data_IF_736486195502
#
_entry.id   IF_736486195502
#
_cell.length_a   1.000
_cell.length_b   1.000
_cell.length_c   1.000
_cell.angle_alpha   90.00
_cell.angle_beta   90.00
_cell.angle_gamma   90.00
#
_symmetry.space_group_name_H-M   'P 1'
#
loop_
_entity.id
_entity.type
_entity.pdbx_description
1 polymer ?
#
# COMPACT_ATOMS: atom_id res chain seq x y z
N UNK A 1 -15.33 7.98 -0.58
CA UNK A 1 -14.89 9.44 -1.19
C UNK A 1 -16.35 10.21 -0.64
N UNK A 2 -15.69 11.29 -0.03
CA UNK A 2 -17.03 12.42 0.77
C UNK A 2 -16.36 13.60 -0.24
N UNK A 3 -17.41 13.49 -1.07
CA UNK A 3 -17.36 14.75 -2.80
C UNK A 3 -18.45 15.16 -2.89
N UNK A 4 -19.43 15.64 -1.77
CA UNK A 4 -20.99 15.76 -1.63
C UNK A 4 -21.83 15.87 -2.93
N UNK A 5 -21.86 15.07 -3.91
CA UNK A 5 -22.34 14.34 -4.70
C UNK A 5 -24.03 14.07 -4.08
N UNK A 6 -24.93 14.49 -5.02
CA UNK A 6 -26.09 14.28 -5.08
C UNK A 6 -27.10 13.93 -6.00
N UNK A 7 -26.13 13.50 -7.03
CA UNK A 7 -26.79 13.42 -8.39
C UNK A 7 -27.25 11.78 -8.42
N UNK A 8 -27.34 11.18 -7.77
CA UNK A 8 -27.67 9.75 -7.39
C UNK A 8 -27.23 8.54 -8.45
N UNK A 9 -28.48 7.64 -9.12
CA UNK A 9 -28.06 6.43 -10.08
C UNK A 9 -26.60 5.76 -10.44
N UNK A 10 -26.21 5.94 -9.07
CA UNK A 10 -24.95 5.08 -9.22
C UNK A 10 -23.55 5.54 -9.55
N UNK A 11 -24.01 7.19 -9.43
CA UNK A 11 -22.30 7.72 -10.37
C UNK A 11 -21.46 8.06 -9.61
N UNK A 12 -21.93 7.80 -7.82
CA UNK A 12 -20.57 7.64 -6.78
C UNK A 12 -20.12 5.91 -7.05
N UNK A 13 -21.09 5.43 -7.31
CA UNK A 13 -20.54 3.97 -7.57
C UNK A 13 -19.30 3.58 -8.64
N UNK A 14 -19.92 3.85 -9.71
CA UNK A 14 -18.66 4.30 -10.54
C UNK A 14 -17.34 4.96 -10.22
N UNK A 15 -17.30 6.21 -9.58
CA UNK A 15 -16.53 6.80 -9.69
C UNK A 15 -14.87 6.16 -8.52
N UNK A 16 -16.29 5.29 -7.57
CA UNK A 16 -15.23 4.55 -7.11
C UNK A 16 -14.84 2.69 -7.37
N UNK A 17 -15.33 2.60 -8.77
CA UNK A 17 -15.17 1.11 -8.51
C UNK A 17 -13.16 0.96 -8.95
N UNK A 18 -12.41 2.38 -9.81
CA UNK A 18 -11.04 2.33 -9.79
C UNK A 18 -10.17 1.86 -8.23
N UNK A 19 -11.37 2.62 -7.83
CA UNK A 19 -10.16 2.38 -6.22
C UNK A 19 -10.18 1.06 -5.82
N UNK A 20 -11.59 0.70 -5.70
CA UNK A 20 -11.49 -1.22 -5.46
C UNK A 20 -10.76 -1.67 -6.16
N UNK A 21 -10.61 -1.82 -7.38
CA UNK A 21 -9.53 -2.27 -8.38
C UNK A 21 -7.94 -1.90 -7.95
N UNK A 22 -7.66 -0.72 -7.52
CA UNK A 22 -6.18 -0.52 -6.80
C UNK A 22 -6.28 -1.33 -5.58
N UNK A 23 -7.14 -1.38 -4.63
CA UNK A 23 -7.26 -1.76 -3.58
C UNK A 23 -6.95 -3.19 -4.09
N UNK A 24 -7.49 -3.64 -4.65
CA UNK A 24 -7.36 -5.34 -4.70
C UNK A 24 -5.78 -5.66 -5.55
N UNK A 25 -5.11 -4.52 -5.90
CA UNK A 25 -3.91 -4.81 -6.54
C UNK A 25 -2.97 -4.68 -5.63
N UNK A 26 -3.12 -3.97 -4.85
CA UNK A 26 -2.59 -3.35 -3.57
C UNK A 26 -2.38 -4.83 -2.65
N UNK A 27 -3.35 -5.45 -2.65
CA UNK A 27 -3.52 -6.70 -1.97
C UNK A 27 -2.44 -7.74 -2.69
N UNK A 28 -2.63 -7.76 -3.80
CA UNK A 28 -2.28 -9.62 -4.41
C UNK A 28 -0.79 -8.62 -5.02
N UNK A 29 -0.80 -7.83 -5.86
CA UNK A 29 0.82 -6.97 -6.74
C UNK A 29 2.01 -6.79 -5.21
N UNK A 30 1.64 -6.02 -4.57
CA UNK A 30 2.67 -5.43 -3.51
C UNK A 30 3.76 -6.23 -3.25
N UNK A 31 5.00 -6.13 -3.82
CA UNK A 31 6.10 -6.57 -3.22
C UNK A 31 6.25 -6.78 -1.36
N UNK A 32 6.11 -7.74 -0.86
CA UNK A 32 6.69 -7.81 0.22
C UNK A 32 7.60 -7.46 1.38
N UNK A 33 7.99 -6.79 2.07
CA UNK A 33 9.36 -6.13 2.78
C UNK A 33 10.53 -6.45 2.66
N UNK A 34 10.63 -8.15 2.60
CA UNK A 34 11.68 -9.19 1.97
C UNK A 34 12.15 -8.90 0.74
N UNK A 35 11.01 -8.67 -0.18
CA UNK A 35 11.13 -8.91 -1.61
C UNK A 35 11.46 -7.13 -2.03
N UNK A 36 11.28 -6.67 -0.93
CA UNK A 36 11.70 -4.70 -1.74
C UNK A 36 13.24 -4.70 -0.79
N UNK A 37 13.80 -5.49 -0.23
CA UNK A 37 15.18 -5.36 0.22
C UNK A 37 14.96 -4.20 2.06
N UNK A 38 13.83 -4.37 2.67
CA UNK A 38 13.25 -3.93 3.68
C UNK A 38 13.82 -4.32 5.21
N UNK A 39 13.66 -5.51 5.01
CA UNK A 39 14.01 -6.34 6.40
C UNK A 39 15.44 -7.01 7.01
N UNK A 40 16.28 -6.58 6.01
CA UNK A 40 17.38 -6.42 6.40
C UNK A 40 18.52 -5.69 6.72
N UNK A 41 17.77 -4.61 7.12
CA UNK A 41 18.57 -2.97 7.63
C UNK A 41 18.10 -3.14 8.76
N UNK A 42 17.63 -4.12 9.96
CA UNK A 42 18.19 -4.07 11.18
C UNK A 42 19.13 -4.94 11.43
N UNK A 43 19.40 -5.99 10.88
CA UNK A 43 20.81 -6.83 11.01
C UNK A 43 22.13 -6.14 11.06
N UNK A 44 22.60 -5.28 9.73
CA UNK A 44 23.41 -4.72 9.64
C UNK A 44 23.89 -3.23 10.27
N UNK A 45 22.86 -2.89 10.75
CA UNK A 45 23.07 -1.80 11.59
C UNK A 45 23.97 -2.37 13.33
N UNK A 46 23.26 -3.33 13.30
CA UNK A 46 23.55 -4.22 15.25
C UNK A 46 25.15 -4.79 14.83
N UNK A 47 25.54 -5.18 13.39
CA UNK A 47 26.96 -5.74 13.08
C UNK A 47 27.49 -4.31 12.79
N UNK A 48 27.34 -3.33 12.53
CA UNK A 48 28.00 -2.21 12.64
C UNK A 48 28.48 -1.58 14.06
N UNK A 49 28.11 -1.82 15.19
CA UNK A 49 28.15 -1.47 16.79
C UNK A 49 28.57 -1.80 17.71
N UNK A 50 29.58 -2.99 17.61
CA UNK A 50 30.13 -3.83 18.08
C UNK A 50 31.41 -3.67 17.69
N UNK A 51 32.24 -2.48 18.64
CA UNK A 51 33.20 -2.13 18.65
C UNK A 51 34.27 -3.07 19.94
N UNK A 52 35.07 -4.07 19.21
CA UNK A 52 35.87 -4.79 19.66
C UNK A 52 36.40 -5.25 21.19
#
# INVERSE_FOLDING_TARGET
LDLGLRLGEGTGAVLAMTLVEIAAACLSDMATFGEAGVSDREDEQVLASEPN
#
